data_IF_031986473280
#
_entry.id   IF_031986473280
#
_cell.length_a   1.000
_cell.length_b   1.000
_cell.length_c   1.000
_cell.angle_alpha   90.00
_cell.angle_beta   90.00
_cell.angle_gamma   90.00
#
_symmetry.space_group_name_H-M   'P 1'
#
loop_
_entity.id
_entity.type
_entity.pdbx_description
1 polymer ?
#
# COMPACT_ATOMS: atom_id res chain seq x y z
N UNK A 1 8.30 36.75 -3.00
CA UNK A 1 8.43 37.93 -3.37
C UNK A 1 9.75 37.80 -4.16
N UNK A 2 10.91 38.28 -3.37
CA UNK A 2 12.27 38.55 -3.35
C UNK A 2 12.94 37.25 -4.75
N UNK A 3 12.07 35.84 -4.68
CA UNK A 3 12.35 35.48 -5.49
C UNK A 3 11.63 35.27 -6.70
N UNK A 4 10.20 35.45 -6.81
CA UNK A 4 9.97 36.27 -8.18
C UNK A 4 9.98 37.51 -8.82
N UNK A 5 10.97 38.27 -8.04
CA UNK A 5 11.10 39.83 -8.50
C UNK A 5 12.62 38.72 -9.87
N UNK A 6 13.46 38.45 -8.90
CA UNK A 6 14.56 38.13 -9.74
C UNK A 6 13.81 36.85 -10.99
N UNK A 7 12.99 35.69 -10.87
CA UNK A 7 12.69 35.15 -11.86
C UNK A 7 12.03 35.76 -12.79
N UNK A 8 11.02 36.91 -12.38
CA UNK A 8 10.71 37.64 -13.67
C UNK A 8 12.27 38.61 -14.16
N UNK A 9 12.53 39.07 -13.43
CA UNK A 9 14.01 40.03 -14.07
C UNK A 9 14.74 39.29 -15.05
N UNK A 10 14.44 37.86 -14.80
CA UNK A 10 15.82 37.12 -15.51
C UNK A 10 14.98 35.87 -16.93
N UNK A 11 13.73 36.31 -16.51
CA UNK A 11 12.95 34.96 -17.42
C UNK A 11 13.03 34.01 -17.17
N UNK A 12 13.60 33.67 -15.82
CA UNK A 12 13.46 31.95 -15.30
C UNK A 12 12.57 31.82 -14.57
N UNK A 13 12.24 30.51 -14.86
CA UNK A 13 11.18 29.48 -13.79
C UNK A 13 12.13 28.63 -12.56
N UNK A 14 11.90 29.71 -11.39
CA UNK A 14 12.32 29.33 -10.41
C UNK A 14 11.46 28.22 -9.35
N UNK A 15 11.27 26.51 -9.39
CA UNK A 15 10.53 26.26 -8.64
C UNK A 15 10.48 26.07 -7.31
N UNK A 16 8.77 26.27 -6.74
CA UNK A 16 8.83 27.29 -5.65
C UNK A 16 8.56 25.82 -4.85
N UNK A 17 9.46 25.68 -3.49
CA UNK A 17 9.77 24.64 -2.61
C UNK A 17 8.98 25.59 -1.48
N UNK A 18 8.37 25.12 -0.95
CA UNK A 18 7.46 26.30 0.44
C UNK A 18 8.58 25.57 1.40
N UNK A 19 8.87 24.43 2.09
CA UNK A 19 9.29 23.58 3.06
C UNK A 19 10.89 24.31 2.95
N UNK A 20 11.22 24.34 1.60
CA UNK A 20 12.86 25.08 1.34
C UNK A 20 12.86 26.05 1.97
N UNK A 21 11.69 26.90 1.45
CA UNK A 21 11.14 28.59 1.39
C UNK A 21 11.21 28.96 3.04
N UNK A 22 10.71 28.24 4.34
CA UNK A 22 10.43 28.07 5.51
C UNK A 22 11.89 28.02 6.02
N UNK A 23 12.76 26.79 5.46
CA UNK A 23 13.81 26.61 6.27
C UNK A 23 14.99 27.73 5.82
N UNK A 24 14.75 27.91 4.84
CA UNK A 24 16.01 29.23 4.28
C UNK A 24 15.64 30.74 4.99
N UNK A 25 13.75 30.83 4.96
CA UNK A 25 13.30 32.17 5.88
C UNK A 25 13.72 31.88 7.53
N UNK A 26 13.50 31.02 8.31
CA UNK A 26 13.85 31.08 9.49
C UNK A 26 15.64 30.66 9.84
N UNK A 27 16.14 30.13 8.91
CA UNK A 27 17.74 30.45 9.08
C UNK A 27 18.25 31.99 9.13
N UNK A 28 17.91 32.64 8.27
CA UNK A 28 18.70 34.08 8.43
C UNK A 28 17.31 35.32 9.08
N UNK A 29 18.10 36.05 9.87
CA UNK A 29 17.78 37.73 10.49
C UNK A 29 16.99 38.15 9.44
N UNK A 30 17.96 38.51 8.26
CA UNK A 30 17.86 39.86 6.93
C UNK A 30 17.68 38.80 5.91
N UNK A 31 16.94 38.13 4.93
CA UNK A 31 17.07 37.43 4.09
C UNK A 31 17.32 38.34 2.59
N UNK A 32 18.51 38.07 2.24
CA UNK A 32 18.06 38.80 0.57
C UNK A 32 18.97 37.69 -0.14
N UNK A 33 17.87 37.95 -1.28
CA UNK A 33 18.32 36.79 -2.62
C UNK A 33 19.49 36.86 -2.98
N UNK A 34 20.42 36.33 -3.77
CA UNK A 34 20.99 36.54 -4.93
C UNK A 34 21.04 34.71 -5.73
N UNK A 35 21.60 35.41 -7.02
CA UNK A 35 21.86 34.33 -7.73
C UNK A 35 23.66 33.88 -8.02
N UNK A 36 23.63 32.24 -8.73
CA UNK A 36 24.93 32.18 -8.74
C UNK A 36 24.51 31.36 -9.73
N UNK A 37 25.78 31.12 -10.78
CA UNK A 37 26.19 30.15 -12.10
C UNK A 37 27.23 28.67 -11.67
N UNK A 38 26.65 27.59 -12.23
CA UNK A 38 27.73 26.53 -11.94
C UNK A 38 28.13 25.92 -13.87
N UNK A 39 28.94 25.40 -13.63
CA UNK A 39 29.47 24.82 -15.31
C UNK A 39 28.01 24.25 -16.10
N UNK A 40 27.98 24.34 -16.77
CA UNK A 40 27.17 23.59 -17.88
C UNK A 40 26.92 22.47 -18.22
N UNK A 41 28.39 21.52 -18.42
CA UNK A 41 29.07 20.47 -17.98
C UNK A 41 28.04 19.22 -17.43
N UNK A 42 28.03 19.86 -16.13
CA UNK A 42 26.81 19.58 -14.81
C UNK A 42 25.90 18.94 -15.32
N UNK A 43 25.27 19.76 -16.03
CA UNK A 43 24.00 19.39 -16.89
C UNK A 43 23.68 17.68 -17.71
N UNK A 44 25.16 16.83 -17.85
CA UNK A 44 25.29 15.87 -18.05
C UNK A 44 24.50 15.08 -17.18
N UNK A 45 24.88 15.25 -15.91
CA UNK A 45 24.48 14.35 -14.30
C UNK A 45 22.58 14.65 -14.85
N UNK A 46 22.30 13.50 -14.13
CA UNK A 46 20.50 13.56 -13.74
C UNK A 46 20.14 14.38 -12.76
N UNK A 47 19.10 15.28 -13.51
CA UNK A 47 18.74 16.58 -12.71
C UNK A 47 18.08 16.25 -11.08
N UNK A 48 17.69 14.86 -11.04
CA UNK A 48 17.54 14.66 -9.48
C UNK A 48 18.55 14.57 -8.77
N UNK A 49 20.23 14.52 -8.98
CA UNK A 49 20.99 14.58 -8.59
C UNK A 49 21.38 15.71 -8.07
N UNK A 50 21.00 16.73 -9.15
CA UNK A 50 22.00 18.30 -9.08
C UNK A 50 20.65 18.93 -8.35
N UNK A 51 19.29 18.50 -8.38
CA UNK A 51 18.44 19.30 -7.36
C UNK A 51 18.34 18.66 -5.93
N UNK A 52 19.04 17.45 -5.53
CA UNK A 52 18.93 16.94 -4.32
C UNK A 52 20.26 17.53 -4.01
N UNK A 53 21.21 17.82 -4.86
CA UNK A 53 22.58 18.93 -4.19
C UNK A 53 22.73 20.48 -4.02
N UNK A 54 21.86 20.80 -4.67
CA UNK A 54 21.38 22.29 -4.77
C UNK A 54 20.28 22.51 -3.38
N UNK A 55 19.12 21.89 -3.31
CA UNK A 55 18.31 21.70 -2.33
C UNK A 55 18.56 21.00 -0.48
N UNK A 56 18.92 19.72 -0.57
CA UNK A 56 19.03 18.97 0.51
C UNK A 56 21.09 19.69 0.92
N UNK A 57 21.57 19.64 0.87
CA UNK A 57 22.78 19.95 0.67
C UNK A 57 23.36 21.00 0.89
N UNK A 58 23.28 22.50 0.07
CA UNK A 58 23.48 23.41 0.05
C UNK A 58 21.97 24.28 0.31
N UNK A 59 20.68 24.14 0.31
CA UNK A 59 19.77 24.89 0.76
C UNK A 59 19.38 26.10 -0.53
N UNK A 60 19.71 25.66 -1.83
CA UNK A 60 19.41 26.15 -2.98
C UNK A 60 18.19 25.84 -3.90
N UNK A 61 17.75 27.13 -4.25
CA UNK A 61 16.65 26.99 -5.53
C UNK A 61 17.34 26.99 -6.72
N UNK A 62 16.87 25.32 -7.18
CA UNK A 62 17.20 25.01 -9.07
C UNK A 62 16.25 26.18 -9.75
N UNK A 63 17.14 26.52 -10.70
CA UNK A 63 16.77 27.67 -11.99
C UNK A 63 16.19 26.41 -12.90
N UNK A 64 15.21 26.67 -13.62
CA UNK A 64 14.48 25.64 -15.04
C UNK A 64 14.73 26.89 -16.18
N UNK A 65 14.49 26.76 -16.98
CA UNK A 65 13.64 27.51 -17.81
C UNK A 65 12.21 27.27 -18.33
N UNK A 66 11.45 27.90 -19.25
CA UNK A 66 9.95 27.75 -19.88
C UNK A 66 9.71 26.59 -20.06
N UNK A 67 10.35 25.88 -20.47
CA UNK A 67 10.55 24.58 -20.99
C UNK A 67 10.34 23.30 -19.91
N UNK A 68 10.75 23.77 -18.69
CA UNK A 68 10.95 22.83 -17.35
C UNK A 68 12.19 22.27 -17.73
N UNK A 69 13.42 22.81 -18.46
CA UNK A 69 14.44 22.07 -18.20
C UNK A 69 15.38 22.76 -17.19
N UNK A 70 16.49 22.22 -16.71
CA UNK A 70 17.30 22.80 -15.55
C UNK A 70 18.22 23.71 -16.74
N UNK A 71 18.47 24.98 -16.15
CA UNK A 71 19.45 25.74 -16.17
C UNK A 71 20.82 26.11 -15.51
N UNK A 72 21.85 26.25 -16.07
CA UNK A 72 23.36 26.09 -14.96
C UNK A 72 23.29 27.40 -13.92
N UNK A 73 22.27 27.98 -13.55
CA UNK A 73 21.85 28.49 -12.47
C UNK A 73 21.06 28.03 -11.21
N UNK A 74 21.70 29.20 -10.18
CA UNK A 74 21.00 28.43 -8.76
C UNK A 74 20.59 29.71 -8.28
N UNK A 75 19.67 29.72 -7.29
CA UNK A 75 19.67 30.89 -6.23
C UNK A 75 19.78 30.53 -5.50
N UNK A 76 19.97 31.30 -4.02
CA UNK A 76 19.91 31.04 -2.46
C UNK A 76 20.37 32.52 -1.61
N UNK A 77 19.41 32.02 -0.58
CA UNK A 77 19.37 33.61 0.36
C UNK A 77 20.38 33.42 1.59
N UNK A 78 20.96 34.62 1.73
CA UNK A 78 21.98 34.94 2.37
C UNK A 78 21.47 35.87 3.82
N UNK A 79 21.72 35.98 4.99
CA UNK A 79 21.57 36.79 6.05
C UNK A 79 22.27 38.18 5.63
N UNK A 80 21.47 39.54 5.45
CA UNK A 80 22.35 40.89 5.55
C UNK A 80 21.64 41.14 4.13
N UNK A 81 22.38 42.48 3.90
CA UNK A 81 22.22 43.27 2.93
C UNK A 81 22.87 43.10 1.47
N UNK A 82 22.46 44.28 0.73
CA UNK A 82 23.22 43.73 -0.70
C UNK A 82 24.46 44.34 -0.47
N UNK A 83 25.21 44.46 0.14
CA UNK A 83 27.13 44.63 -0.05
C UNK A 83 27.58 43.15 0.15
N UNK A 84 28.13 43.00 -1.46
CA UNK A 84 29.20 42.38 -1.82
C UNK A 84 28.86 40.93 -1.98
N UNK A 85 27.54 41.26 -2.89
CA UNK A 85 26.40 40.22 -3.48
C UNK A 85 27.36 39.12 -4.06
N UNK A 86 28.13 39.56 -5.19
CA UNK A 86 28.96 39.07 -6.03
C UNK A 86 30.42 38.22 -5.11
N UNK A 87 30.84 38.70 -4.36
CA UNK A 87 31.97 38.06 -3.40
C UNK A 87 31.13 36.75 -2.89
N UNK A 88 29.99 36.91 -2.54
CA UNK A 88 28.67 35.65 -1.95
C UNK A 88 28.35 34.59 -3.11
N UNK A 89 28.25 35.33 -4.20
CA UNK A 89 27.54 34.40 -5.03
C UNK A 89 29.44 33.72 -5.27
N UNK A 90 29.88 34.27 -5.98
CA UNK A 90 31.46 33.20 -6.23
C UNK A 90 31.77 32.39 -5.01
N UNK A 91 31.71 32.79 -3.63
CA UNK A 91 32.19 31.77 -2.81
C UNK A 91 30.99 30.52 -2.71
N UNK A 92 29.62 30.79 -2.87
CA UNK A 92 28.73 29.55 -3.42
C UNK A 92 28.77 28.83 -4.26
N UNK A 93 29.29 30.01 -5.35
CA UNK A 93 29.75 28.77 -7.22
C UNK A 93 30.62 27.97 -6.46
N UNK A 94 31.88 28.01 -5.81
CA UNK A 94 33.13 27.52 -5.72
C UNK A 94 32.53 25.87 -4.81
N UNK A 95 31.73 26.26 -3.63
CA UNK A 95 30.62 25.17 -2.88
C UNK A 95 30.24 24.08 -3.59
N UNK A 96 29.09 24.74 -5.06
CA UNK A 96 28.16 24.09 -4.97
C UNK A 96 29.14 23.22 -6.26
N UNK A 97 30.28 23.84 -7.01
CA UNK A 97 31.10 23.14 -8.42
C UNK A 97 31.77 22.22 -7.94
N UNK A 98 32.42 22.27 -6.07
CA UNK A 98 33.20 21.08 -5.47
C UNK A 98 31.70 19.79 -4.96
N UNK A 99 30.87 20.05 -4.96
CA UNK A 99 30.12 18.86 -4.92
C UNK A 99 29.16 18.26 -5.59
N UNK A 100 29.26 18.97 -6.68
CA UNK A 100 28.72 18.60 -8.19
C UNK A 100 29.91 18.20 -8.94
N UNK A 101 31.20 18.05 -8.91
CA UNK A 101 32.09 17.41 -9.26
C UNK A 101 32.64 15.89 -8.64
N UNK A 102 32.07 16.25 -7.31
CA UNK A 102 31.73 14.71 -6.44
C UNK A 102 30.89 13.92 -7.23
N UNK A 103 29.61 14.60 -7.12
CA UNK A 103 28.29 13.78 -7.79
C UNK A 103 28.57 13.53 -9.29
N UNK A 104 29.53 13.94 -10.13
CA UNK A 104 29.68 13.99 -11.99
C UNK A 104 30.68 12.81 -11.64
N UNK A 105 31.91 12.43 -10.15
CA UNK A 105 32.52 11.41 -10.35
C UNK A 105 31.65 10.21 -10.04
N UNK A 106 31.06 10.38 -9.02
CA UNK A 106 30.44 9.11 -8.43
C UNK A 106 28.98 8.81 -9.98
N UNK A 107 28.47 9.55 -10.43
CA UNK A 107 27.58 9.00 -11.18
C UNK A 107 28.34 8.34 -12.69
N UNK A 108 29.84 8.96 -13.23
CA UNK A 108 31.09 8.46 -14.33
C UNK A 108 31.36 7.09 -13.52
N UNK A 109 31.71 6.50 -12.15
CA UNK A 109 32.21 5.53 -11.98
C UNK A 109 31.07 4.24 -11.97
N UNK A 110 29.97 5.08 -11.32
CA UNK A 110 28.87 4.11 -11.60
C UNK A 110 28.16 3.69 -12.48
N UNK A 111 28.46 4.23 -14.22
CA UNK A 111 27.75 3.84 -15.40
C UNK A 111 28.78 2.52 -15.83
N UNK A 112 29.83 2.07 -15.40
CA UNK A 112 30.50 1.09 -15.22
C UNK A 112 30.03 -0.27 -14.46
N UNK A 113 29.34 -0.04 -13.58
CA UNK A 113 28.88 -0.77 -13.01
C UNK A 113 28.36 -2.64 -13.64
N UNK A 114 28.10 -3.60 -13.11
CA UNK A 114 27.57 -4.85 -13.32
C UNK A 114 26.31 -5.18 -12.75
N UNK A 115 25.11 -5.18 -13.14
CA UNK A 115 24.07 -5.15 -11.79
C UNK A 115 24.20 -6.73 -10.72
N UNK A 116 24.46 -7.60 -11.81
CA UNK A 116 24.67 -8.89 -11.05
C UNK A 116 25.47 -8.97 -9.81
N UNK A 117 26.97 -8.51 -10.43
CA UNK A 117 27.63 -8.11 -9.12
C UNK A 117 27.69 -7.22 -8.16
N UNK A 118 26.66 -6.74 -8.47
CA UNK A 118 26.33 -5.36 -7.29
C UNK A 118 25.19 -6.18 -6.63
N UNK A 119 24.43 -6.92 -7.63
CA UNK A 119 23.65 -7.55 -6.55
C UNK A 119 24.07 -8.60 -4.92
N UNK A 120 25.10 -9.34 -5.80
CA UNK A 120 26.21 -10.37 -4.85
C UNK A 120 26.78 -9.58 -3.46
N UNK A 121 26.82 -7.88 -3.48
CA UNK A 121 27.32 -6.86 -2.88
C UNK A 121 26.26 -6.68 -1.83
N UNK A 122 25.46 -7.21 -1.90
CA UNK A 122 24.01 -6.96 -0.65
C UNK A 122 24.45 -8.01 0.06
N UNK A 123 25.18 -9.00 0.23
CA UNK A 123 25.62 -10.29 1.38
C UNK A 123 26.06 -9.43 2.32
N UNK A 124 27.04 -8.56 1.75
CA UNK A 124 27.44 -8.06 3.15
C UNK A 124 27.05 -6.59 3.79
N UNK A 125 25.46 -6.26 3.33
CA UNK A 125 25.02 -5.45 4.07
C UNK A 125 23.85 -6.30 5.02
N UNK A 126 24.08 -5.85 6.14
CA UNK A 126 23.10 -6.53 7.54
C UNK A 126 22.12 -5.58 7.15
N UNK A 127 21.24 -6.47 7.04
CA UNK A 127 19.11 -6.13 7.37
C UNK A 127 18.81 -6.00 8.51
N UNK A 128 19.22 -6.59 9.29
CA UNK A 128 19.06 -6.92 10.66
C UNK A 128 19.44 -8.49 11.34
N UNK A 129 20.08 -7.76 12.33
CA UNK A 129 21.05 -9.30 13.14
C UNK A 129 20.08 -10.72 13.37
N UNK A 130 18.99 -10.59 13.45
CA UNK A 130 17.92 -11.87 12.97
C UNK A 130 17.45 -12.61 11.61
N UNK A 131 17.16 -11.06 10.74
CA UNK A 131 17.19 -11.03 9.77
C UNK A 131 17.85 -11.59 8.47
N UNK A 132 19.29 -11.50 8.91
CA UNK A 132 20.42 -11.66 7.75
C UNK A 132 20.67 -10.84 7.00
N UNK A 133 21.18 -10.68 5.85
CA UNK A 133 21.53 -9.17 4.99
C UNK A 133 20.64 -8.98 4.30
N UNK A 134 20.60 -7.63 3.60
CA UNK A 134 20.04 -7.54 2.35
C UNK A 134 19.79 -8.04 1.05
N UNK A 135 20.87 -9.40 0.89
CA UNK A 135 20.73 -10.05 0.01
C UNK A 135 19.74 -11.43 0.41
N UNK A 136 19.51 -11.79 1.60
CA UNK A 136 18.95 -12.72 2.29
C UNK A 136 17.29 -11.92 2.18
N UNK A 137 17.37 -10.63 2.30
CA UNK A 137 15.76 -9.97 2.03
C UNK A 137 15.13 -9.93 1.08
N UNK A 138 16.25 -9.84 -0.37
CA UNK A 138 16.04 -9.66 -1.79
C UNK A 138 15.73 -11.24 -1.98
N UNK A 139 15.96 -12.33 -1.54
CA UNK A 139 15.70 -13.53 -1.80
C UNK A 139 14.66 -14.02 -1.88
N UNK A 140 14.33 -13.58 -0.26
CA UNK A 140 12.59 -13.42 0.29
C UNK A 140 11.38 -13.15 -0.27
N UNK A 141 11.93 -11.26 -0.91
CA UNK A 141 10.76 -10.83 -1.86
C UNK A 141 10.61 -11.40 -3.06
N UNK A 142 12.50 -11.88 -3.66
CA UNK A 142 11.55 -13.14 -5.08
C UNK A 142 10.69 -13.92 -4.53
N UNK A 143 11.28 -14.77 -3.78
CA UNK A 143 9.79 -15.68 -2.88
C UNK A 143 8.57 -15.32 -3.12
N UNK A 144 8.38 -14.45 -2.49
CA UNK A 144 6.75 -13.98 -2.36
C UNK A 144 6.42 -12.91 -3.76
N UNK A 145 7.57 -12.60 -4.26
CA UNK A 145 6.55 -11.91 -5.60
C UNK A 145 6.41 -12.88 -6.61
N UNK A 146 6.30 -14.01 -6.28
CA UNK A 146 6.50 -15.19 -7.18
C UNK A 146 5.10 -15.99 -6.93
N UNK A 147 4.98 -15.87 -5.69
CA UNK A 147 3.22 -16.53 -5.05
C UNK A 147 2.70 -15.51 -5.43
N UNK A 148 2.76 -13.88 -5.54
CA UNK A 148 2.24 -13.02 -5.91
C UNK A 148 1.45 -13.12 -7.04
N UNK A 149 2.61 -13.30 -8.65
CA UNK A 149 2.31 -13.05 -9.39
C UNK A 149 1.40 -14.31 -10.20
N UNK A 150 1.48 -15.57 -9.30
CA UNK A 150 0.73 -16.83 -9.73
C UNK A 150 -0.66 -16.11 -9.54
N UNK A 151 -0.90 -15.57 -8.07
CA UNK A 151 -2.15 -15.47 -7.90
C UNK A 151 -2.97 -14.45 -8.62
N UNK A 152 -2.39 -13.73 -9.20
CA UNK A 152 -2.60 -12.80 -10.07
C UNK A 152 -2.76 -12.89 -11.73
N UNK A 153 -2.43 -14.12 -11.74
CA UNK A 153 -2.44 -15.00 -13.06
C UNK A 153 -1.81 -14.15 -14.29
N UNK A 154 -0.43 -13.95 -14.28
CA UNK A 154 0.54 -13.46 -14.86
C UNK A 154 0.95 -14.27 -15.82
N UNK A 155 1.06 -13.37 -17.04
CA UNK A 155 1.42 -14.31 -17.93
C UNK A 155 3.14 -15.04 -17.50
N UNK A 156 3.80 -15.68 -18.79
CA UNK A 156 5.16 -15.95 -18.38
C UNK A 156 5.71 -14.68 -18.82
N UNK A 157 5.72 -13.68 -19.57
CA UNK A 157 6.70 -13.18 -19.84
C UNK A 157 6.89 -12.24 -18.57
N UNK A 158 5.32 -11.63 -18.00
CA UNK A 158 5.52 -11.01 -16.85
C UNK A 158 6.28 -11.54 -15.57
N UNK A 159 5.99 -12.94 -15.42
CA UNK A 159 6.08 -13.49 -14.81
C UNK A 159 8.17 -13.45 -14.52
N UNK A 160 8.77 -13.50 -15.79
CA UNK A 160 10.14 -13.22 -15.67
C UNK A 160 10.24 -11.59 -15.44
N UNK A 161 9.80 -10.87 -15.74
CA UNK A 161 9.74 -9.39 -15.87
C UNK A 161 9.99 -9.35 -13.95
N UNK A 162 8.68 -9.65 -13.58
CA UNK A 162 8.98 -9.81 -12.21
C UNK A 162 10.45 -10.37 -11.40
N UNK A 163 10.79 -11.66 -11.72
CA UNK A 163 11.62 -12.18 -11.09
C UNK A 163 12.84 -11.20 -11.20
N UNK A 164 13.24 -10.80 -12.42
CA UNK A 164 14.23 -10.23 -12.75
C UNK A 164 14.43 -8.68 -11.76
N UNK A 165 13.43 -7.72 -12.16
CA UNK A 165 13.47 -6.91 -10.83
C UNK A 165 13.10 -6.79 -10.19
N UNK A 166 12.60 -8.32 -9.27
CA UNK A 166 12.72 -8.55 -7.66
C UNK A 166 14.40 -8.94 -7.50
N UNK A 167 14.63 -9.67 -8.00
CA UNK A 167 16.56 -9.89 -8.34
C UNK A 167 17.36 -8.60 -8.02
N UNK A 168 16.77 -7.56 -9.04
CA UNK A 168 17.77 -6.75 -8.91
C UNK A 168 17.60 -5.28 -8.27
N UNK A 169 16.45 -5.46 -7.55
CA UNK A 169 15.23 -4.16 -6.37
C UNK A 169 16.01 -3.36 -5.79
N UNK A 170 17.30 -3.70 -5.07
CA UNK A 170 18.05 -3.24 -4.31
C UNK A 170 19.47 -2.81 -4.66
N UNK A 171 20.17 -2.75 -5.98
CA UNK A 171 20.93 -2.84 -6.76
C UNK A 171 21.92 -2.23 -6.56
N UNK A 172 21.21 -0.74 -6.49
CA UNK A 172 21.47 0.48 -6.27
C UNK A 172 22.11 1.31 -5.15
N UNK A 173 21.73 0.61 -4.02
CA UNK A 173 22.12 0.46 -2.58
C UNK A 173 23.68 0.34 -2.46
N UNK A 174 24.35 -0.55 -3.49
CA UNK A 174 25.56 -0.20 -3.47
C UNK A 174 26.37 0.47 -4.06
N UNK A 175 25.84 1.53 -5.11
CA UNK A 175 26.24 2.26 -5.77
C UNK A 175 27.49 3.75 -4.98
N UNK A 176 28.26 3.65 -5.60
CA UNK A 176 28.51 5.49 -5.14
C UNK A 176 27.24 6.26 -4.67
N UNK A 177 26.63 6.97 -5.72
CA UNK A 177 25.70 7.63 -5.71
C UNK A 177 24.98 7.66 -4.94
N UNK A 178 24.23 6.56 -4.28
CA UNK A 178 23.08 6.04 -3.33
C UNK A 178 23.65 5.87 -2.15
N UNK A 179 25.35 6.01 -2.11
CA UNK A 179 26.07 6.12 -1.03
C UNK A 179 26.16 7.12 -0.56
N UNK A 180 26.51 8.39 -1.11
CA UNK A 180 26.56 9.56 -0.76
C UNK A 180 25.40 10.45 -0.60
N UNK A 181 24.35 9.72 -2.21
CA UNK A 181 22.92 10.37 -1.71
C UNK A 181 21.58 9.25 -1.74
N UNK A 182 21.57 9.13 -0.25
CA UNK A 182 20.76 7.80 0.27
C UNK A 182 18.98 8.16 -0.60
N UNK A 183 18.68 9.47 -0.63
CA UNK A 183 17.45 10.33 -1.06
C UNK A 183 17.47 9.58 -2.86
N UNK A 184 18.02 9.36 -3.28
CA UNK A 184 18.15 8.96 -4.79
C UNK A 184 18.01 7.49 -5.05
N UNK A 185 18.23 6.65 -3.79
CA UNK A 185 17.40 5.77 -3.99
C UNK A 185 16.40 4.87 -4.55
N UNK A 186 16.21 3.81 -5.93
CA UNK A 186 15.27 3.60 -6.61
C UNK A 186 15.28 4.28 -7.70
N UNK A 187 15.46 5.77 -7.73
CA UNK A 187 15.69 6.65 -8.48
C UNK A 187 16.90 6.37 -9.56
N UNK A 188 18.31 6.52 -8.89
CA UNK A 188 19.53 6.29 -9.31
C UNK A 188 18.72 4.59 -9.94
N UNK A 189 18.98 3.83 -9.17
CA UNK A 189 18.83 2.18 -9.93
C UNK A 189 17.83 1.96 -10.79
N UNK A 190 16.60 2.87 -11.09
CA UNK A 190 16.29 2.61 -12.02
C UNK A 190 16.79 3.13 -13.56
N UNK A 191 17.56 4.48 -13.37
CA UNK A 191 18.43 5.33 -14.40
C UNK A 191 19.38 4.46 -14.88
N UNK A 192 20.08 3.50 -13.92
CA UNK A 192 21.17 2.66 -14.28
C UNK A 192 20.98 1.41 -14.63
N UNK A 193 19.68 1.30 -14.22
CA UNK A 193 19.07 -0.39 -14.84
C UNK A 193 18.90 -0.11 -16.68
N UNK A 194 18.27 1.21 -16.50
CA UNK A 194 17.60 1.52 -18.31
C UNK A 194 19.54 1.47 -18.68
N UNK A 195 19.99 2.28 -18.65
CA UNK A 195 21.51 2.82 -19.07
C UNK A 195 22.04 1.52 -19.30
N UNK A 196 22.47 0.25 -18.12
CA UNK A 196 22.80 -1.03 -18.49
C UNK A 196 21.86 -2.24 -19.41
N UNK A 197 20.69 -1.44 -20.24
CA UNK A 197 20.30 -2.52 -21.34
C UNK A 197 19.08 -3.08 -20.22
N UNK A 198 18.28 -3.28 -19.17
CA UNK A 198 17.49 -3.35 -18.83
C UNK A 198 15.81 -3.46 -19.45
N UNK A 199 14.85 -4.49 -19.56
CA UNK A 199 13.93 -4.07 -19.90
C UNK A 199 12.92 -2.84 -18.95
N UNK A 200 12.44 -1.98 -20.07
CA UNK A 200 11.68 -0.98 -19.34
C UNK A 200 11.00 -1.12 -18.12
N UNK A 201 10.04 -2.08 -18.13
CA UNK A 201 9.29 -2.81 -17.11
C UNK A 201 10.00 -2.78 -15.89
N UNK A 202 11.34 -3.67 -15.88
CA UNK A 202 12.13 -3.82 -14.92
C UNK A 202 12.66 -3.06 -14.42
N UNK A 203 13.23 -2.05 -15.34
CA UNK A 203 13.69 -0.67 -14.78
C UNK A 203 12.98 0.20 -14.15
N UNK A 204 11.73 0.49 -14.49
CA UNK A 204 10.67 1.12 -13.71
C UNK A 204 10.35 0.55 -12.42
N UNK A 205 10.05 -0.60 -12.55
CA UNK A 205 10.22 -1.76 -11.08
C UNK A 205 10.94 -1.20 -10.01
N UNK A 206 12.60 -1.15 -10.27
CA UNK A 206 13.44 -0.69 -9.52
C UNK A 206 13.05 0.23 -8.46
N UNK A 207 12.72 1.25 -9.16
CA UNK A 207 11.96 2.74 -8.60
C UNK A 207 10.64 2.19 -7.70
N UNK A 208 9.90 1.99 -8.61
CA UNK A 208 8.73 1.46 -7.99
C UNK A 208 7.84 0.92 -6.94
N UNK A 209 9.27 -0.15 -6.91
CA UNK A 209 9.31 -0.88 -5.26
C UNK A 209 9.56 -0.35 -3.87
N UNK A 210 9.93 1.05 -4.11
CA UNK A 210 9.65 1.99 -3.09
C UNK A 210 8.29 2.56 -3.01
N UNK A 211 7.45 2.19 -3.71
CA UNK A 211 6.45 3.36 -3.83
C UNK A 211 5.09 2.22 -2.63
N UNK A 212 3.94 2.71 -2.30
CA UNK A 212 4.20 3.91 -1.81
C UNK A 212 5.26 4.71 -1.14
N UNK A 213 6.04 5.62 -1.22
CA UNK A 213 7.11 5.80 -0.39
C UNK A 213 6.65 6.14 1.51
N UNK A 214 5.74 7.17 0.75
CA UNK A 214 4.64 7.97 2.03
C UNK A 214 3.36 7.43 2.12
N UNK A 215 2.55 7.05 3.48
CA UNK A 215 1.08 7.06 3.62
C UNK A 215 0.76 7.73 2.72
N UNK A 216 -0.08 7.66 1.86
CA UNK A 216 -1.20 8.22 1.02
C UNK A 216 -0.55 8.94 -0.36
N UNK A 217 0.99 8.68 -0.43
CA UNK A 217 1.51 8.62 -1.93
C UNK A 217 1.04 7.72 -2.73
N UNK A 218 1.66 7.71 -4.07
CA UNK A 218 1.39 7.09 -5.18
C UNK A 218 1.60 5.96 -4.90
N UNK A 219 0.73 4.80 -4.92
CA UNK A 219 1.01 3.34 -5.82
C UNK A 219 1.34 2.96 -6.83
N UNK A 220 2.46 2.27 -7.30
CA UNK A 220 3.37 1.60 -8.10
C UNK A 220 2.56 1.61 -9.55
N UNK A 221 2.36 2.53 -10.66
CA UNK A 221 1.72 2.08 -11.91
C UNK A 221 2.13 1.13 -12.83
N UNK A 222 3.03 0.49 -12.55
CA UNK A 222 3.62 -0.85 -13.32
C UNK A 222 3.04 -2.23 -12.93
N UNK A 223 2.65 -3.05 -13.37
CA UNK A 223 2.32 -4.22 -12.55
C UNK A 223 3.26 -5.21 -11.93
N UNK A 224 4.54 -5.13 -12.66
CA UNK A 224 6.07 -5.63 -12.18
C UNK A 224 6.10 -4.83 -11.04
N UNK A 225 6.32 -3.26 -11.01
CA UNK A 225 6.12 -2.31 -9.46
C UNK A 225 5.47 -2.82 -8.63
N UNK A 226 4.04 -2.98 -8.77
CA UNK A 226 3.52 -3.22 -7.77
C UNK A 226 3.39 -4.69 -7.14
N UNK A 227 3.94 -5.38 -7.87
CA UNK A 227 4.28 -6.56 -7.88
C UNK A 227 5.70 -6.64 -6.13
N UNK A 228 6.87 -6.50 -6.78
CA UNK A 228 7.79 -6.12 -6.20
C UNK A 228 7.50 -5.54 -4.90
N UNK A 229 7.00 -4.04 -4.86
CA UNK A 229 6.82 -3.22 -4.07
C UNK A 229 5.80 -3.92 -2.83
N UNK A 230 4.50 -4.78 -3.33
CA UNK A 230 3.91 -5.71 -2.54
C UNK A 230 4.86 -6.33 -1.76
N UNK A 231 5.57 -7.25 -2.39
CA UNK A 231 6.32 -8.35 -1.60
C UNK A 231 7.67 -8.11 -1.19
N UNK A 232 8.03 -6.77 -1.49
CA UNK A 232 9.53 -6.34 -0.72
C UNK A 232 8.94 -5.51 0.85
N UNK A 233 7.28 -5.24 0.81
CA UNK A 233 7.31 -4.28 1.86
C UNK A 233 6.59 -5.63 2.68
N UNK A 234 5.47 -6.82 2.08
CA UNK A 234 5.33 -7.84 2.76
C UNK A 234 6.80 -8.85 3.98
N UNK A 235 7.69 -8.91 3.12
CA UNK A 235 8.37 -9.69 3.54
C UNK A 235 8.98 -8.89 4.65
N UNK A 236 9.06 -7.13 4.77
CA UNK A 236 9.94 -6.74 5.57
C UNK A 236 8.85 -6.76 7.07
N UNK A 237 7.30 -6.57 6.84
CA UNK A 237 6.36 -6.40 7.66
C UNK A 237 6.64 -7.93 8.69
N UNK A 238 6.18 -9.05 7.89
CA UNK A 238 6.35 -10.27 8.21
C UNK A 238 7.58 -11.01 9.08
N UNK A 239 8.52 -10.18 8.46
CA UNK A 239 9.61 -10.58 8.76
C UNK A 239 10.07 -10.14 10.20
N UNK A 240 9.52 -9.12 10.19
CA UNK A 240 10.01 -8.28 11.79
C UNK A 240 8.86 -8.83 12.78
N UNK A 241 7.81 -8.98 12.51
CA UNK A 241 6.79 -9.80 13.36
C UNK A 241 6.84 -11.34 13.57
N UNK A 242 7.68 -12.17 12.87
CA UNK A 242 8.73 -13.09 12.84
C UNK A 242 9.10 -13.43 14.14
N UNK A 243 10.38 -12.39 14.19
CA UNK A 243 11.32 -11.88 15.34
C UNK A 243 10.64 -11.43 16.53
N UNK A 244 9.58 -11.08 16.80
CA UNK A 244 8.59 -10.41 17.48
C UNK A 244 8.61 -8.93 17.99
N UNK A 245 9.08 -8.48 17.20
CA UNK A 245 9.81 -7.02 16.58
C UNK A 245 8.09 -6.62 16.35
N UNK A 246 7.36 -6.03 17.13
CA UNK A 246 5.84 -5.52 16.76
C UNK A 246 6.12 -4.15 17.13
N UNK A 247 5.60 -3.25 16.07
CA UNK A 247 5.35 -1.62 16.66
C UNK A 247 4.20 -1.02 17.85
N UNK A 248 4.77 0.06 18.72
CA UNK A 248 3.78 -0.48 19.79
C UNK A 248 3.19 1.06 20.22
N UNK A 249 2.02 1.63 20.35
CA UNK A 249 1.33 2.92 20.12
C UNK A 249 2.24 4.04 19.92
N UNK A 250 2.83 4.44 20.24
CA UNK A 250 4.04 5.80 19.65
C UNK A 250 5.70 5.20 19.06
N UNK A 251 5.79 4.31 19.29
CA UNK A 251 6.95 3.71 18.57
C UNK A 251 6.52 3.06 17.00
N UNK A 252 7.62 2.80 16.05
CA UNK A 252 7.73 2.31 15.11
C UNK A 252 8.97 2.42 14.06
N UNK A 253 10.03 1.92 14.80
CA UNK A 253 11.45 2.30 14.57
C UNK A 253 11.82 1.81 13.35
N UNK A 254 11.30 1.05 12.70
CA UNK A 254 11.26 0.10 11.62
C UNK A 254 9.92 0.46 10.38
N UNK A 255 9.53 1.35 10.87
CA UNK A 255 8.27 1.97 9.76
C UNK A 255 7.18 0.82 9.38
N UNK A 256 7.43 -0.06 9.81
CA UNK A 256 6.41 -1.61 9.62
C UNK A 256 5.07 -0.76 9.63
N UNK A 257 4.38 0.61 9.88
CA UNK A 257 2.83 0.90 9.63
C UNK A 257 3.42 1.36 8.45
N UNK A 258 4.03 2.19 8.21
CA UNK A 258 3.88 2.91 6.81
C UNK A 258 4.10 1.82 5.93
N UNK A 259 4.37 0.36 5.72
CA UNK A 259 5.29 -0.43 5.06
C UNK A 259 3.09 -1.01 5.05
N UNK A 260 3.22 -1.79 5.76
CA UNK A 260 1.76 -1.83 6.22
C UNK A 260 0.42 -1.09 5.20
N UNK A 261 0.55 0.07 5.73
CA UNK A 261 -0.20 1.38 4.65
C UNK A 261 -0.03 1.18 3.12
N UNK A 262 1.26 0.80 3.05
CA UNK A 262 1.92 1.04 1.72
C UNK A 262 1.31 -0.28 1.14
N UNK A 263 1.01 -1.74 1.69
CA UNK A 263 0.60 -2.70 1.60
C UNK A 263 -0.94 -3.08 1.01
N UNK A 264 -1.64 -2.45 2.13
CA UNK A 264 -2.97 -2.08 1.68
C UNK A 264 -3.34 -1.27 0.82
N UNK A 265 -2.74 0.04 1.14
CA UNK A 265 -3.06 1.04 -0.66
C UNK A 265 -2.73 -0.09 -1.83
N UNK A 266 -1.68 -0.59 -1.90
CA UNK A 266 -1.52 -1.00 -3.81
C UNK A 266 -2.43 -2.40 -3.24
N UNK A 267 -3.40 -3.22 -2.38
CA UNK A 267 -4.44 -4.15 -2.91
C UNK A 267 -5.28 -3.22 -2.99
N UNK A 268 -5.73 -2.14 -2.53
CA UNK A 268 -6.94 -1.46 -3.01
C UNK A 268 -6.99 -0.56 -4.39
N UNK A 269 -5.42 -0.30 -4.69
CA UNK A 269 -5.70 -0.02 -5.97
C UNK A 269 -5.48 -0.73 -7.00
N UNK A 270 -4.84 -1.98 -6.70
CA UNK A 270 -4.66 -3.13 -7.87
C UNK A 270 -6.15 -4.14 -8.06
N UNK A 271 -6.35 -3.79 -6.92
CA UNK A 271 -7.60 -4.91 -6.81
C UNK A 271 -7.43 -6.14 -7.42
N UNK A 272 -6.47 -6.95 -6.47
CA UNK A 272 -6.03 -8.28 -6.53
C UNK A 272 -7.13 -9.56 -6.59
N UNK A 273 -7.79 -9.24 -5.30
CA UNK A 273 -8.62 -10.04 -4.62
C UNK A 273 -8.14 -10.85 -3.53
N UNK A 274 -6.96 -10.52 -3.22
CA UNK A 274 -6.12 -11.18 -2.25
C UNK A 274 -6.56 -10.55 -0.63
N UNK A 275 -7.00 -11.30 0.13
CA UNK A 275 -6.87 -11.52 1.14
C UNK A 275 -5.98 -11.29 2.21
N UNK A 276 -5.99 -10.65 3.51
CA UNK A 276 -5.13 -10.81 4.38
C UNK A 276 -4.12 -11.83 4.71
N UNK A 277 -5.22 -13.47 4.90
CA UNK A 277 -4.35 -14.32 5.20
C UNK A 277 -3.76 -14.80 4.24
N UNK A 278 -4.38 -14.85 2.82
CA UNK A 278 -3.22 -15.34 1.69
C UNK A 278 -2.40 -14.50 1.35
N UNK A 279 -2.38 -13.19 1.76
CA UNK A 279 -1.15 -12.32 1.49
C UNK A 279 -0.37 -12.77 2.77
N UNK A 280 -0.82 -12.68 4.08
CA UNK A 280 0.05 -13.63 5.30
C UNK A 280 1.03 -15.07 4.95
N UNK A 281 -0.02 -15.66 4.22
CA UNK A 281 0.59 -17.33 3.25
C UNK A 281 1.47 -17.34 2.66
N UNK A 282 1.73 -16.20 1.50
CA UNK A 282 3.03 -15.51 0.91
C UNK A 282 4.24 -15.68 1.61
N UNK A 283 4.07 -15.24 2.78
CA UNK A 283 5.23 -15.22 3.89
C UNK A 283 5.17 -15.95 4.80
N UNK A 284 4.47 -17.15 4.73
CA UNK A 284 4.40 -18.72 5.23
C UNK A 284 3.79 -18.01 7.33
N UNK A 285 3.10 -17.19 7.10
CA UNK A 285 2.71 -16.53 8.33
C UNK A 285 0.62 -15.73 8.43
N UNK A 286 0.18 -17.25 7.17
CA UNK A 286 -0.97 -17.67 7.21
C UNK A 286 -1.85 -17.72 9.00
N UNK A 287 -1.27 -17.97 9.99
CA UNK A 287 -2.03 -18.19 11.20
C UNK A 287 -1.35 -17.38 12.46
N UNK A 288 -0.52 -16.28 11.78
CA UNK A 288 -0.06 -14.94 12.99
C UNK A 288 -1.10 -14.22 13.36
N UNK A 289 -1.83 -14.51 14.46
CA UNK A 289 -3.13 -13.23 14.22
C UNK A 289 -2.54 -12.34 14.55
N UNK A 290 -1.19 -11.24 15.00
CA UNK A 290 -0.82 -10.00 15.55
C UNK A 290 -0.82 -9.68 14.39
N UNK A 291 0.14 -10.40 13.26
CA UNK A 291 0.14 -9.72 11.75
C UNK A 291 -1.23 -9.25 10.83
N UNK A 292 -2.23 -10.27 10.60
CA UNK A 292 -3.40 -10.57 11.03
C UNK A 292 -4.50 -8.88 11.46
N UNK A 293 -4.01 -8.64 12.53
CA UNK A 293 -4.98 -7.84 12.85
C UNK A 293 -3.90 -6.79 12.92
N UNK A 294 -2.67 -6.41 12.82
CA UNK A 294 -2.03 -5.60 12.21
C UNK A 294 -2.48 -5.06 10.69
N UNK A 295 -2.86 -5.68 9.82
CA UNK A 295 -3.03 -5.20 8.28
C UNK A 295 -4.96 -4.27 8.94
N UNK A 296 -5.52 -5.65 9.41
CA UNK A 296 -6.91 -4.96 10.00
C UNK A 296 -6.86 -3.26 10.05
N UNK A 297 -6.19 -3.27 11.46
CA UNK A 297 -5.82 -2.08 11.93
C UNK A 297 -5.74 -1.02 10.85
N UNK A 298 -4.80 -1.05 10.08
CA UNK A 298 -4.67 -0.35 8.76
C UNK A 298 -5.13 -0.44 7.94
N UNK A 299 -6.44 -1.40 7.30
CA UNK A 299 -7.55 -1.12 6.72
C UNK A 299 -8.65 -0.02 7.72
N UNK A 300 -8.50 -0.39 9.25
CA UNK A 300 -9.71 0.50 9.66
C UNK A 300 -9.22 1.84 9.60
N UNK A 301 -8.02 2.33 9.41
CA UNK A 301 -7.97 3.85 9.15
C UNK A 301 -8.27 4.19 7.73
N UNK A 302 -8.37 3.27 6.61
CA UNK A 302 -8.61 3.84 5.36
C UNK A 302 -9.88 4.27 5.63
N UNK A 303 -10.96 3.05 5.98
CA UNK A 303 -12.53 3.24 6.07
C UNK A 303 -13.06 4.36 7.20
N UNK A 304 -12.27 4.91 8.17
CA UNK A 304 -12.45 5.97 8.80
C UNK A 304 -12.09 6.76 8.56
N UNK A 305 -10.80 6.93 7.43
CA UNK A 305 -10.79 8.45 7.13
C UNK A 305 -11.81 8.90 5.61
N UNK A 306 -12.50 7.79 5.15
CA UNK A 306 -13.89 7.94 4.35
C UNK A 306 -15.18 8.46 4.91
N UNK A 307 -14.87 8.31 5.98
CA UNK A 307 -16.04 8.39 7.06
C UNK A 307 -17.13 7.65 7.68
N UNK A 308 -16.65 6.65 7.29
CA UNK A 308 -17.66 5.03 7.26
C UNK A 308 -17.99 5.15 9.02
N UNK A 309 -18.95 4.56 9.56
CA UNK A 309 -19.35 4.62 10.40
C UNK A 309 -18.85 3.34 11.75
N UNK A 310 -18.05 3.81 13.19
CA UNK A 310 -17.42 2.60 13.53
C UNK A 310 -17.62 1.33 13.67
N UNK A 311 -19.23 1.24 13.70
CA UNK A 311 -19.69 -0.08 13.76
C UNK A 311 -19.81 -1.11 12.51
N UNK A 312 -19.82 -0.07 11.27
CA UNK A 312 -20.02 -0.47 9.90
C UNK A 312 -18.61 -0.86 9.85
N UNK A 313 -17.57 -0.09 9.95
CA UNK A 313 -15.99 -0.65 9.81
C UNK A 313 -15.82 -2.34 10.44
N UNK A 314 -16.57 -2.05 11.96
CA UNK A 314 -15.79 -3.24 12.41
C UNK A 314 -17.10 -4.39 11.94
N UNK A 315 -18.01 -4.16 11.45
CA UNK A 315 -18.55 -5.02 10.80
C UNK A 315 -18.01 -5.90 9.84
N UNK A 316 -17.26 -5.31 8.93
CA UNK A 316 -16.26 -5.35 7.43
C UNK A 316 -15.11 -5.80 7.96
N UNK A 317 -14.51 -5.78 9.00
CA UNK A 317 -13.57 -6.24 8.88
C UNK A 317 -13.57 -7.36 9.96
N UNK A 318 -15.03 -7.70 10.77
CA UNK A 318 -14.80 -9.68 11.01
C UNK A 318 -15.43 -10.19 10.17
N UNK A 319 -15.56 -10.11 8.74
CA UNK A 319 -15.92 -10.99 7.94
C UNK A 319 -14.76 -12.21 7.79
N UNK A 320 -15.13 -13.38 6.72
CA UNK A 320 -14.62 -14.80 7.17
C UNK A 320 -13.23 -14.77 6.36
N UNK A 321 -13.41 -13.88 5.57
CA UNK A 321 -12.41 -13.44 4.16
C UNK A 321 -12.51 -12.13 4.25
N UNK A 322 -11.47 -11.76 4.63
CA UNK A 322 -10.93 -10.16 4.77
C UNK A 322 -10.22 -10.00 3.47
N UNK A 323 -10.76 -9.43 2.26
CA UNK A 323 -10.11 -8.64 1.05
C UNK A 323 -9.98 -7.54 1.32
N UNK A 324 -8.94 -6.43 1.28
CA UNK A 324 -9.29 -5.05 1.16
C UNK A 324 -9.99 -4.71 0.31
N UNK A 325 -9.85 -4.61 -0.65
CA UNK A 325 -11.22 -4.07 -1.45
C UNK A 325 -12.60 -4.53 -1.55
N UNK A 326 -13.13 -5.54 -1.70
CA UNK A 326 -14.16 -5.41 -1.35
C UNK A 326 -14.63 -5.55 0.25
N UNK A 327 -14.01 -5.27 1.30
CA UNK A 327 -14.06 -4.76 2.54
C UNK A 327 -14.85 -3.27 1.97
N UNK A 328 -13.68 -2.37 1.43
CA UNK A 328 -13.95 -0.77 1.31
C UNK A 328 -15.34 -0.97 0.55
N UNK A 329 -15.43 -1.61 -0.19
CA UNK A 329 -17.29 -1.69 -1.03
C UNK A 329 -17.95 -2.08 -0.48
N UNK A 330 -17.90 -3.29 0.52
CA UNK A 330 -19.13 -3.63 1.79
C UNK A 330 -19.15 -3.16 2.25
N UNK A 331 -18.59 -1.77 3.19
CA UNK A 331 -18.63 -0.78 4.12
C UNK A 331 -19.09 0.00 3.61
N UNK A 332 -19.10 0.70 2.12
CA UNK A 332 -19.65 2.05 1.72
C UNK A 332 -21.15 1.48 0.95
N UNK A 333 -21.29 0.34 0.96
CA UNK A 333 -22.81 -0.93 0.75
C UNK A 333 -23.73 -0.59 2.02
N UNK A 334 -23.04 -1.16 3.15
CA UNK A 334 -23.57 -0.88 4.92
C UNK A 334 -23.65 0.38 5.18
N UNK A 335 -23.18 1.30 4.87
CA UNK A 335 -23.58 2.91 5.34
C UNK A 335 -24.35 3.74 4.53
N UNK A 336 -24.14 3.04 3.04
CA UNK A 336 -25.88 3.68 2.16
C UNK A 336 -26.68 2.94 2.49
N UNK A 337 -26.62 1.82 3.38
CA UNK A 337 -27.97 0.75 3.66
C UNK A 337 -28.78 1.48 4.97
N UNK A 338 -27.78 1.27 5.68
CA UNK A 338 -28.11 1.95 7.21
C UNK A 338 -28.83 3.34 6.88
N UNK A 339 -28.83 4.28 6.39
CA UNK A 339 -29.62 5.34 5.79
C UNK A 339 -30.88 5.08 5.80
N UNK A 340 -31.09 3.58 5.35
CA UNK A 340 -32.65 3.41 4.92
C UNK A 340 -33.73 2.53 6.05
N UNK A 341 -34.83 2.82 6.46
CA UNK A 341 -35.57 2.45 7.16
C UNK A 341 -35.68 0.92 7.36
N UNK A 342 -35.86 0.57 6.09
CA UNK A 342 -35.87 -0.85 6.13
C UNK A 342 -34.61 -1.43 6.53
N UNK A 343 -33.91 -1.11 7.00
CA UNK A 343 -32.02 -2.01 7.02
C UNK A 343 -32.32 -2.26 8.52
N UNK A 344 -32.65 -1.86 9.53
CA UNK A 344 -33.53 -2.41 10.81
C UNK A 344 -33.76 -3.79 10.99
N UNK A 345 -34.80 -3.85 10.13
CA UNK A 345 -35.57 -5.37 10.20
C UNK A 345 -34.77 -6.21 9.52
N UNK A 346 -34.40 -6.05 8.36
CA UNK A 346 -32.89 -6.63 7.88
C UNK A 346 -32.02 -6.95 8.31
N UNK A 347 -31.27 -6.53 9.09
CA UNK A 347 -30.20 -6.15 9.86
C UNK A 347 -30.57 -7.28 11.37
N UNK A 348 -31.57 -6.97 12.24
CA UNK A 348 -31.94 -7.85 13.37
C UNK A 348 -32.42 -9.35 12.28
N UNK A 349 -32.77 -9.39 11.24
CA UNK A 349 -33.40 -10.78 10.80
C UNK A 349 -31.60 -11.61 10.93
N UNK A 350 -30.87 -11.01 9.94
CA UNK A 350 -29.29 -11.62 9.45
C UNK A 350 -28.70 -11.68 10.78
N UNK A 351 -28.88 -10.93 11.88
CA UNK A 351 -27.96 -10.90 13.24
C UNK A 351 -28.46 -12.18 14.00
N UNK A 352 -29.52 -12.45 14.13
CA UNK A 352 -30.47 -13.69 14.64
C UNK A 352 -29.89 -14.73 14.29
N UNK A 353 -29.39 -15.09 13.04
CA UNK A 353 -28.72 -15.85 12.32
C UNK A 353 -27.42 -16.37 12.50
N UNK A 354 -26.82 -15.11 12.51
CA UNK A 354 -25.32 -14.99 13.37
C UNK A 354 -25.45 -15.35 14.54
N UNK A 355 -26.50 -15.26 15.61
CA UNK A 355 -26.21 -14.80 16.96
C UNK A 355 -26.95 -17.00 17.37
N UNK A 356 -27.53 -17.13 16.88
CA UNK A 356 -28.05 -19.00 16.78
C UNK A 356 -26.81 -19.70 16.84
N UNK A 357 -25.88 -18.97 15.51
CA UNK A 357 -24.95 -20.68 15.02
C UNK A 357 -23.71 -20.12 15.85
N UNK A 358 -23.57 -19.18 16.86
CA UNK A 358 -22.42 -19.31 17.76
C UNK A 358 -21.12 -20.31 18.12
N UNK A 359 -22.65 -21.20 18.59
CA UNK A 359 -21.43 -23.01 18.85
C UNK A 359 -21.92 -24.22 18.00
N UNK A 360 -22.48 -23.41 16.41
CA UNK A 360 -22.47 -24.92 15.73
C UNK A 360 -21.76 -25.00 14.71
N UNK A 361 -20.95 -26.30 14.42
CA UNK A 361 -20.16 -26.51 13.49
C UNK A 361 -21.01 -26.86 12.03
N UNK A 362 -20.19 -26.51 10.71
CA UNK A 362 -21.13 -26.27 9.22
C UNK A 362 -21.25 -27.88 9.22
N UNK A 363 -21.94 -28.76 9.34
CA UNK A 363 -22.15 -30.22 9.11
C UNK A 363 -23.09 -29.59 8.08
N UNK A 364 -23.27 -31.15 6.90
CA UNK A 364 -24.12 -31.04 6.08
C UNK A 364 -25.17 -31.06 6.25
N UNK A 365 -26.54 -30.40 6.18
CA UNK A 365 -28.02 -30.34 5.88
C UNK A 365 -28.78 -31.32 5.25
N UNK A 366 -29.28 -32.48 5.83
CA UNK A 366 -29.96 -33.64 5.20
C UNK A 366 -31.40 -32.79 5.30
N UNK A 367 -32.08 -32.66 4.35
CA UNK A 367 -33.25 -32.38 3.55
C UNK A 367 -34.60 -33.37 4.07
N UNK A 368 -33.76 -34.85 4.04
CA UNK A 368 -35.04 -35.81 4.92
C UNK A 368 -35.33 -35.77 6.59
N UNK A 369 -34.57 -34.71 6.92
CA UNK A 369 -34.76 -34.08 8.47
C UNK A 369 -35.86 -33.35 8.67
N UNK A 370 -36.36 -32.58 7.53
CA UNK A 370 -37.25 -30.94 7.68
C UNK A 370 -38.50 -31.84 8.26
N UNK A 371 -39.01 -31.24 9.15
CA UNK A 371 -40.20 -31.34 9.45
C UNK A 371 -41.51 -30.30 8.75
N UNK A 372 -41.05 -29.24 8.39
CA UNK A 372 -42.30 -28.02 7.92
C UNK A 372 -41.78 -27.62 6.68
N UNK A 373 -42.76 -26.75 5.98
CA UNK A 373 -42.32 -26.40 4.89
C UNK A 373 -41.29 -25.33 4.95
N UNK A 374 -41.31 -24.38 6.07
CA UNK A 374 -40.15 -23.15 6.32
C UNK A 374 -39.19 -23.74 6.27
N UNK A 375 -38.16 -25.14 7.02
CA UNK A 375 -37.07 -25.44 7.21
C UNK A 375 -36.69 -25.66 5.35
N UNK A 376 -37.71 -26.06 4.56
CA UNK A 376 -37.37 -26.34 3.26
C UNK A 376 -37.32 -25.23 2.36
N UNK A 377 -38.29 -24.43 2.43
CA UNK A 377 -37.99 -22.82 2.14
C UNK A 377 -37.21 -22.03 2.11
N UNK A 378 -36.55 -22.58 3.77
CA UNK A 378 -35.10 -21.16 3.61
C UNK A 378 -34.08 -22.40 3.42
N UNK A 379 -34.23 -23.57 2.96
CA UNK A 379 -33.16 -23.82 2.88
C UNK A 379 -33.19 -23.43 1.05
N UNK A 380 -34.13 -23.52 0.14
CA UNK A 380 -33.99 -23.14 -1.07
C UNK A 380 -33.84 -21.80 -1.24
N UNK A 381 -33.88 -20.45 -0.51
CA UNK A 381 -33.32 -19.52 -0.15
C UNK A 381 -32.16 -18.99 -0.13
N UNK A 382 -31.46 -19.83 0.83
CA UNK A 382 -30.11 -19.93 1.00
C UNK A 382 -29.32 -20.49 -0.17
N UNK A 383 -29.68 -21.62 -0.88
CA UNK A 383 -28.75 -22.15 -1.81
C UNK A 383 -28.99 -21.09 -2.69
N UNK A 384 -30.62 -20.61 -3.79
CA UNK A 384 -30.79 -19.31 -4.62
C UNK A 384 -29.60 -17.95 -4.42
N UNK A 385 -29.99 -17.66 -2.72
CA UNK A 385 -28.92 -16.33 -2.91
C UNK A 385 -27.10 -17.31 -2.46
N UNK A 386 -26.89 -18.23 -1.96
CA UNK A 386 -25.54 -18.55 -2.49
C UNK A 386 -24.74 -18.75 -3.95
N UNK A 387 -25.53 -19.11 -4.96
CA UNK A 387 -25.45 -19.55 -6.40
C UNK A 387 -25.40 -17.97 -6.81
N UNK A 388 -26.07 -16.92 -6.36
CA UNK A 388 -25.97 -15.33 -6.73
C UNK A 388 -24.95 -14.81 -6.34
N UNK A 389 -24.58 -14.62 -5.02
CA UNK A 389 -23.43 -14.40 -4.65
C UNK A 389 -22.41 -13.80 -5.19
N UNK A 390 -22.49 -16.19 -4.93
CA UNK A 390 -20.97 -16.28 -6.08
C UNK A 390 -20.35 -15.41 -7.73
N UNK A 391 -22.05 -14.77 -8.31
CA UNK A 391 -21.84 -14.48 -9.64
C UNK A 391 -21.42 -12.75 -9.38
N UNK A 392 -22.35 -12.48 -8.31
CA UNK A 392 -22.22 -10.59 -8.11
C UNK A 392 -21.25 -10.30 -7.41
N UNK A 393 -19.96 -11.13 -6.61
CA UNK A 393 -18.96 -11.75 -6.12
C UNK A 393 -17.54 -11.13 -7.52
N UNK A 394 -18.07 -12.08 -8.42
CA UNK A 394 -17.43 -11.89 -9.70
C UNK A 394 -17.39 -10.86 -10.17
N UNK A 395 -18.81 -10.30 -10.27
CA UNK A 395 -19.31 -9.15 -11.24
C UNK A 395 -18.64 -7.93 -10.24
N UNK A 396 -18.13 -8.48 -8.93
CA UNK A 396 -17.52 -6.90 -7.95
C UNK A 396 -19.06 -5.93 -7.69
N UNK A 397 -20.16 -7.00 -7.85
CA UNK A 397 -21.26 -6.12 -7.86
C UNK A 397 -21.75 -6.18 -6.45
N UNK A 398 -21.23 -5.49 -5.09
CA UNK A 398 -21.42 -5.52 -3.54
C UNK A 398 -22.71 -4.89 -3.38
N UNK A 399 -23.53 -4.53 -3.84
CA UNK A 399 -24.79 -3.67 -3.82
C UNK A 399 -25.70 -4.80 -4.59
N UNK A 400 -25.84 -5.34 -5.03
CA UNK A 400 -26.41 -6.78 -5.63
C UNK A 400 -26.78 -7.73 -4.75
N UNK A 401 -24.94 -7.83 -4.41
CA UNK A 401 -24.89 -8.94 -3.27
C UNK A 401 -25.80 -8.73 -1.89
N UNK A 402 -25.57 -7.62 -1.55
CA UNK A 402 -26.50 -7.16 -0.37
C UNK A 402 -27.93 -6.69 -0.46
N UNK A 403 -28.70 -6.42 -1.43
CA UNK A 403 -29.61 -7.06 -1.84
C UNK A 403 -30.32 -8.21 -1.65
N UNK A 404 -29.32 -9.13 -2.68
CA UNK A 404 -29.80 -10.65 -2.43
C UNK A 404 -29.93 -11.28 -0.70
N UNK A 405 -28.59 -11.03 -0.07
CA UNK A 405 -28.52 -10.96 0.82
C UNK A 405 -29.87 -10.38 2.22
N UNK A 406 -30.39 -9.71 2.10
CA UNK A 406 -31.86 -8.95 2.63
C UNK A 406 -32.61 -9.34 1.66
N UNK A 407 -33.23 -10.15 0.38
CA UNK A 407 -34.58 -11.02 0.42
C UNK A 407 -34.34 -12.37 1.71
N UNK A 408 -33.34 -12.61 2.12
CA UNK A 408 -33.58 -13.84 2.93
C UNK A 408 -34.34 -13.18 4.55
N UNK A 409 -34.32 -11.99 4.63
CA UNK A 409 -35.34 -11.28 6.12
C UNK A 409 -36.52 -12.64 6.17
N UNK A 410 -37.75 -12.37 4.83
CA UNK A 410 -38.82 -12.58 4.87
C UNK A 410 -38.65 -14.87 5.36
N UNK A 411 -38.17 -15.17 4.28
CA UNK A 411 -37.70 -16.93 4.97
C UNK A 411 -36.83 -16.92 6.19
N UNK A 412 -36.54 -15.99 7.18
CA UNK A 412 -35.66 -15.91 8.70
C UNK A 412 -36.91 -16.07 9.27
N UNK A 413 -37.54 -14.89 9.24
CA UNK A 413 -38.86 -14.77 9.86
C UNK A 413 -39.69 -15.66 9.97
N UNK A 414 -40.03 -16.49 8.84
CA UNK A 414 -40.95 -17.44 9.04
C UNK A 414 -40.47 -18.34 9.52
N UNK A 415 -38.99 -18.69 8.82
CA UNK A 415 -38.39 -19.96 9.68
C UNK A 415 -38.58 -19.83 11.18
N UNK A 416 -38.08 -18.75 11.96
CA UNK A 416 -38.21 -18.86 12.55
C UNK A 416 -39.28 -18.95 14.03
N UNK A 417 -40.68 -18.27 13.30
CA UNK A 417 -41.95 -17.78 13.61
C UNK A 417 -42.47 -19.21 14.18
N UNK A 418 -42.10 -20.27 12.87
CA UNK A 418 -42.90 -22.12 12.57
C UNK A 418 -42.14 -22.77 12.97
N UNK A 419 -40.20 -22.51 13.85
CA UNK A 419 -39.35 -23.29 13.77
C UNK A 419 -38.54 -23.22 15.17
N UNK A 420 -38.23 -24.38 16.15
CA UNK A 420 -37.29 -23.69 17.05
C UNK A 420 -36.24 -24.53 16.89
N UNK A 421 -35.40 -23.79 16.90
CA UNK A 421 -34.04 -24.53 16.93
C UNK A 421 -33.62 -25.41 17.32
N UNK A 422 -33.69 -25.05 18.53
CA UNK A 422 -33.20 -25.67 20.02
C UNK A 422 -34.20 -27.37 19.82
N UNK A 423 -34.28 -28.04 19.39
CA UNK A 423 -35.00 -29.28 19.17
C UNK A 423 -34.89 -29.87 20.40
N UNK A 424 -35.66 -31.10 21.15
CA UNK A 424 -35.85 -32.04 21.54
C UNK A 424 -34.44 -33.38 21.19
N UNK A 425 -35.01 -33.31 19.52
CA UNK A 425 -34.60 -34.53 18.79
C UNK A 425 -33.26 -33.93 18.77
N UNK A 426 -32.00 -34.91 19.09
CA UNK A 426 -30.92 -34.20 18.90
C UNK A 426 -30.32 -34.02 17.39
N UNK A 427 -30.79 -35.26 16.62
CA UNK A 427 -30.73 -35.03 15.09
C UNK A 427 -31.36 -33.86 14.25
N UNK A 428 -32.72 -33.65 14.23
CA UNK A 428 -32.99 -32.68 14.10
C UNK A 428 -32.68 -31.07 14.44
N UNK A 429 -32.01 -30.84 15.77
CA UNK A 429 -31.46 -30.06 16.44
C UNK A 429 -29.88 -29.53 15.64
N UNK A 430 -29.45 -30.62 15.55
CA UNK A 430 -28.11 -31.50 14.84
C UNK A 430 -28.36 -30.26 13.25
N UNK A 431 -29.29 -30.66 12.67
CA UNK A 431 -29.51 -30.59 11.55
C UNK A 431 -30.10 -29.09 11.12
N UNK A 432 -30.42 -27.98 12.11
CA UNK A 432 -31.43 -26.79 11.94
C UNK A 432 -30.00 -26.25 12.34
N UNK A 433 -29.39 -26.22 13.46
CA UNK A 433 -27.59 -25.78 13.35
C UNK A 433 -27.02 -25.75 12.61
N UNK A 434 -27.04 -26.78 11.60
CA UNK A 434 -25.95 -26.72 10.74
C UNK A 434 -26.70 -25.46 9.39
N UNK A 435 -28.15 -25.91 9.34
CA UNK A 435 -28.49 -24.67 8.44
C UNK A 435 -28.44 -22.85 9.42
N UNK A 436 -28.19 -23.28 9.84
CA UNK A 436 -27.93 -21.55 10.84
C UNK A 436 -26.63 -21.31 11.02
N UNK A 437 -25.56 -22.35 10.18
CA UNK A 437 -24.09 -22.27 10.29
C UNK A 437 -23.58 -21.92 8.98
N UNK A 438 -24.86 -22.60 8.13
CA UNK A 438 -24.38 -22.40 6.57
C UNK A 438 -24.67 -20.98 6.38
N UNK A 439 -25.87 -20.46 6.79
CA UNK A 439 -26.37 -19.07 6.09
C UNK A 439 -25.56 -18.26 7.22
N UNK A 440 -25.31 -18.42 8.27
CA UNK A 440 -24.69 -17.30 9.02
C UNK A 440 -23.15 -17.27 8.22
N UNK A 441 -22.24 -18.16 7.93
CA UNK A 441 -21.30 -18.21 6.65
C UNK A 441 -21.58 -17.75 6.10
N UNK A 442 -22.42 -17.38 4.95
CA UNK A 442 -23.09 -17.00 3.72
C UNK A 442 -23.09 -15.40 4.38
N UNK A 443 -23.99 -14.98 5.48
CA UNK A 443 -23.89 -13.85 5.81
C UNK A 443 -23.06 -13.26 6.33
N UNK A 444 -21.63 -13.54 7.04
CA UNK A 444 -20.48 -13.61 7.40
C UNK A 444 -19.44 -13.03 6.28
N UNK A 445 -19.74 -13.80 5.07
CA UNK A 445 -19.15 -13.62 3.86
C UNK A 445 -19.45 -12.33 3.34
N UNK A 446 -20.49 -11.62 3.91
CA UNK A 446 -20.11 -10.24 3.57
C UNK A 446 -20.04 -9.28 4.69
N UNK A 447 -20.91 -9.33 5.86
CA UNK A 447 -20.38 -8.46 7.21
C UNK A 447 -20.75 -9.34 8.31
N UNK A 448 -19.78 -8.88 9.32
CA UNK A 448 -20.35 -9.53 10.70
C UNK A 448 -21.62 -8.27 11.31
N UNK A 449 -23.22 -8.76 10.75
CA UNK A 449 -24.22 -7.69 11.13
C UNK A 449 -24.26 -7.93 12.67
N UNK A 450 -24.16 -8.21 13.28
CA UNK A 450 -24.16 -8.27 14.61
C UNK A 450 -23.24 -7.21 15.70
N UNK A 451 -22.19 -6.68 14.64
CA UNK A 451 -21.41 -5.30 15.12
C UNK A 451 -22.05 -4.36 15.01
N UNK A 452 -23.12 -4.37 13.79
CA UNK A 452 -23.95 -2.76 13.56
C UNK A 452 -24.70 -2.39 14.55
N UNK A 453 -25.04 -1.42 15.13
CA UNK A 453 -26.01 -0.60 15.64
C UNK A 453 -27.05 -0.04 14.87
N UNK A 454 -28.01 -0.48 15.21
CA UNK A 454 -29.44 -0.66 14.80
C UNK A 454 -30.25 0.20 15.24
N UNK A 455 -30.80 1.12 15.59
CA UNK A 455 -31.61 2.20 16.06
C UNK A 455 -33.16 2.11 16.13
#
# INVERSE_FOLDING_TARGET
KQLDELAAEKSWDIPRDEDLLDEVTHLVEYPTVLSGSYEEEFLAIPEEVLVTTMKEHQRYFPVKDKNGDLLPYFVTVRNGDSRALENVARGNEKVLRARLSDAAFFYKEDQKLNIDENVKKLEKIVFHEELGSLGDKVRRTEAVAERIAEIIGADQETVQLIKRASHISKFDLVTHMVYEFPELQGIMGEKYARMLGEKEEVALAVNEHYMPRQAGGEAPSSIVGAVVALADKLDTVASFFKIGVIPTGSQDPYGLRRQASGIVQILLDRNWGISFKELAAFAGQEANSELLEFFKQRLKYVLTAENIRYDVVDAVLESSNLEPYSAVKKAAVLESAAAKPEFKETAEALARVISISKKSETNAIDASLFENPQEEELFKAYEACRQQLETLYQAKDYEGAFSELSKLKEPIEAYFDHTMVHAEDERLKANRLAQMASLAELIRSFANINAIIVK
#
